data_IF_752103495176
#
_entry.id   IF_752103495176
#
_cell.length_a   1.000
_cell.length_b   1.000
_cell.length_c   1.000
_cell.angle_alpha   90.00
_cell.angle_beta   90.00
_cell.angle_gamma   90.00
#
_symmetry.space_group_name_H-M   'P 1'
#
loop_
_entity.id
_entity.type
_entity.pdbx_description
1 polymer ?
#
# COMPACT_ATOMS: atom_id res chain seq x y z
N UNK A 1 -5.90 -9.11 -2.15
CA UNK A 1 -4.36 -8.91 -2.25
C UNK A 1 -3.98 -10.10 -2.95
N UNK A 2 -2.77 -10.33 -3.92
CA UNK A 2 -2.24 -11.54 -4.46
C UNK A 2 -0.77 -11.58 -3.98
N UNK A 3 0.05 -11.51 -4.03
CA UNK A 3 1.18 -11.81 -3.22
C UNK A 3 2.05 -13.22 -3.64
N UNK A 4 3.49 -13.16 -3.90
CA UNK A 4 4.43 -14.41 -3.72
C UNK A 4 4.94 -15.03 -2.36
N UNK A 5 4.42 -15.96 -2.29
CA UNK A 5 4.76 -16.04 -0.56
C UNK A 5 6.46 -16.05 -0.34
N UNK A 6 7.28 -16.55 -1.77
CA UNK A 6 8.33 -16.83 -1.76
C UNK A 6 9.17 -15.87 -1.41
N UNK A 7 8.19 -14.65 -1.98
CA UNK A 7 9.10 -13.35 -1.78
C UNK A 7 8.88 -12.02 -0.88
N UNK A 8 7.74 -12.89 -0.08
CA UNK A 8 6.82 -11.63 0.81
C UNK A 8 8.01 -11.89 2.45
N UNK A 9 7.99 -9.70 2.28
CA UNK A 9 8.94 -10.13 3.39
C UNK A 9 9.16 -8.55 3.41
N UNK A 10 9.48 -8.09 5.42
CA UNK A 10 9.05 -6.56 5.44
C UNK A 10 10.59 -5.87 4.82
N UNK A 11 10.93 -4.99 4.82
CA UNK A 11 11.34 -4.00 4.34
C UNK A 11 11.68 -2.82 6.05
N UNK A 12 13.46 -2.98 5.75
CA UNK A 12 14.08 -1.82 6.87
C UNK A 12 13.16 -0.65 6.89
N UNK A 13 12.72 -0.24 8.18
CA UNK A 13 11.83 0.86 8.18
C UNK A 13 12.78 2.08 8.10
N UNK A 14 12.04 3.44 7.91
CA UNK A 14 13.20 4.60 7.70
C UNK A 14 12.35 5.67 8.18
N UNK A 15 12.79 6.62 8.99
CA UNK A 15 12.00 7.68 9.58
C UNK A 15 11.62 9.02 8.01
N UNK A 16 10.91 9.27 8.05
CA UNK A 16 10.36 10.08 7.12
C UNK A 16 9.57 11.38 7.70
N UNK A 17 9.93 12.83 7.59
CA UNK A 17 8.89 14.37 7.76
C UNK A 17 7.96 14.75 7.10
N UNK A 18 7.46 13.99 6.60
CA UNK A 18 6.32 14.34 5.41
C UNK A 18 4.66 14.94 6.12
N UNK A 19 4.47 14.45 7.47
CA UNK A 19 3.60 15.11 7.79
C UNK A 19 3.22 16.31 8.20
N UNK A 20 1.99 17.27 8.53
CA UNK A 20 1.90 18.48 8.90
C UNK A 20 2.79 18.98 9.85
N UNK A 21 3.53 20.25 9.60
CA UNK A 21 4.44 20.73 10.22
C UNK A 21 5.84 20.06 10.38
N UNK A 22 6.16 19.15 9.37
CA UNK A 22 7.45 18.24 9.31
C UNK A 22 7.61 17.36 10.40
N UNK A 23 5.74 17.14 11.16
CA UNK A 23 6.45 15.58 11.84
C UNK A 23 7.23 14.42 11.47
N UNK A 24 7.72 13.71 12.03
CA UNK A 24 8.05 12.48 11.85
C UNK A 24 7.34 11.25 11.63
N UNK A 25 7.22 10.52 10.88
CA UNK A 25 6.98 8.91 10.99
C UNK A 25 7.67 7.71 10.20
N UNK A 26 7.34 6.81 11.50
CA UNK A 26 8.21 5.50 10.91
C UNK A 26 7.16 5.14 8.93
N UNK A 27 7.75 4.41 8.38
CA UNK A 27 7.48 3.27 6.91
C UNK A 27 8.30 2.68 6.78
N UNK A 28 7.23 1.39 7.18
CA UNK A 28 7.97 0.13 6.99
C UNK A 28 7.08 0.10 5.41
N UNK A 29 8.06 -0.39 4.45
CA UNK A 29 7.39 -1.08 2.95
C UNK A 29 7.23 -2.60 3.42
N UNK A 30 6.71 -3.14 2.69
CA UNK A 30 6.82 -4.79 2.36
C UNK A 30 7.19 -4.95 0.91
N UNK A 31 7.74 -6.21 0.57
CA UNK A 31 7.80 -6.51 -1.10
C UNK A 31 7.54 -8.05 -1.36
N UNK A 32 7.34 -8.28 -2.16
CA UNK A 32 6.19 -9.78 -2.80
C UNK A 32 4.72 -9.43 -2.69
N UNK A 33 4.56 -8.60 -2.73
CA UNK A 33 2.93 -7.88 -3.22
C UNK A 33 2.63 -7.83 -5.17
N UNK A 34 2.15 -9.03 -5.55
CA UNK A 34 1.84 -8.53 -7.42
C UNK A 34 0.89 -7.94 -7.37
N UNK A 35 -0.18 -8.03 -6.76
CA UNK A 35 -1.16 -7.00 -6.96
C UNK A 35 -2.41 -6.64 -5.59
N UNK A 36 -2.87 -5.42 -5.37
CA UNK A 36 -3.74 -5.27 -4.51
C UNK A 36 -5.14 -4.66 -5.45
N UNK A 37 -5.99 -5.01 -5.75
CA UNK A 37 -7.21 -4.72 -6.44
C UNK A 37 -8.06 -3.67 -5.25
N UNK A 38 -8.89 -3.12 -5.77
CA UNK A 38 -10.42 -3.01 -5.61
C UNK A 38 -11.56 -2.12 -6.24
N UNK A 39 -12.84 -3.21 -6.84
CA UNK A 39 -13.56 -2.60 -7.20
C UNK A 39 -13.55 -2.82 -8.58
N UNK A 40 -12.56 -4.26 -9.07
CA UNK A 40 -11.75 -4.19 -10.20
C UNK A 40 -10.35 -3.56 -10.90
N UNK A 41 -10.22 -2.22 -10.05
CA UNK A 41 -9.09 -1.89 -10.33
C UNK A 41 -7.88 -1.71 -9.57
N UNK A 42 -6.32 -1.94 -10.04
CA UNK A 42 -5.42 -2.11 -9.29
C UNK A 42 -4.96 -0.80 -8.33
N UNK A 43 -5.25 -0.91 -7.19
CA UNK A 43 -4.40 0.07 -6.22
C UNK A 43 -2.90 0.09 -5.75
N UNK A 44 -2.42 -1.29 -6.14
CA UNK A 44 -0.67 -1.45 -6.05
C UNK A 44 -0.39 -2.77 -7.20
N UNK A 45 0.70 -2.59 -8.21
CA UNK A 45 0.87 -3.12 -8.43
C UNK A 45 2.35 -4.07 -8.92
N UNK A 46 3.32 -5.34 -8.44
CA UNK A 46 4.37 -4.97 -8.41
C UNK A 46 5.04 -4.58 -7.28
N UNK A 47 4.84 -4.54 -5.88
CA UNK A 47 4.89 -3.45 -4.48
C UNK A 47 5.28 -2.21 -4.90
N UNK A 48 4.29 -1.19 -6.06
CA UNK A 48 4.14 0.16 -6.32
C UNK A 48 2.92 0.42 -6.07
N UNK A 49 2.73 1.44 -5.62
CA UNK A 49 1.14 2.04 -5.78
C UNK A 49 1.08 2.61 -7.42
N UNK A 50 -0.34 2.50 -7.14
CA UNK A 50 -0.77 2.58 -9.17
C UNK A 50 -1.40 4.36 -8.61
N UNK A 51 -1.48 5.04 -7.55
CA UNK A 51 -2.09 6.45 -7.28
C UNK A 51 -3.72 6.44 -7.49
N UNK A 52 -4.34 5.01 -8.12
CA UNK A 52 -6.27 4.59 -8.07
C UNK A 52 -6.22 4.55 -6.52
N UNK A 53 -7.53 5.28 -6.99
CA UNK A 53 -8.61 5.67 -5.78
C UNK A 53 -9.63 4.64 -6.15
N UNK A 54 -10.09 3.99 -6.19
CA UNK A 54 -11.41 3.13 -6.97
C UNK A 54 -12.48 2.57 -5.46
N UNK A 55 -11.71 3.06 -3.90
CA UNK A 55 -12.64 3.18 -2.68
C UNK A 55 -14.45 3.92 -3.00
N UNK A 56 -15.89 3.40 -2.34
CA UNK A 56 -17.02 3.89 -2.33
C UNK A 56 -17.02 3.32 -0.89
N UNK A 57 -17.84 4.56 -0.66
CA UNK A 57 -18.83 4.07 1.25
C UNK A 57 -19.43 3.12 0.70
N UNK A 58 -19.24 2.24 1.17
CA UNK A 58 -20.68 1.35 1.44
C UNK A 58 -21.86 1.65 2.42
N UNK A 59 -23.19 1.46 2.09
CA UNK A 59 -24.42 1.86 2.48
C UNK A 59 -25.11 0.26 2.77
N UNK A 60 -25.79 0.37 4.03
CA UNK A 60 -26.82 -0.90 4.09
C UNK A 60 -28.12 -0.01 3.97
N UNK A 61 -28.59 -0.29 3.22
CA UNK A 61 -29.79 -0.23 2.92
C UNK A 61 -30.82 -1.12 3.35
#
# INVERSE_FOLDING_TARGET
NVFDLSQLEERMPEIVNDFPFGAPRFIQRAAGYKATLCNGDFVLRDDELTGTRPGRVLRSN
#
